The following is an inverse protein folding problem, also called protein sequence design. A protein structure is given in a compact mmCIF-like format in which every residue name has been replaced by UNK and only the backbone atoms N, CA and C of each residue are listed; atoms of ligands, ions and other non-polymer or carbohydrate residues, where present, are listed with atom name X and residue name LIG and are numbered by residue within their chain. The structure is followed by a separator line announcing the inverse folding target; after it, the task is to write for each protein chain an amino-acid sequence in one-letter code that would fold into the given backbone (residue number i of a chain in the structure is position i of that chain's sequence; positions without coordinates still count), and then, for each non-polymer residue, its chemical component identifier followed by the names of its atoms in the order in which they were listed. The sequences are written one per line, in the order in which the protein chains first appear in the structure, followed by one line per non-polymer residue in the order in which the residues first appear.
data_IF_755847721238
#
_entry.id   IF_755847721238
#
_cell.length_a   1.000
_cell.length_b   1.000
_cell.length_c   1.000
_cell.angle_alpha   90.00
_cell.angle_beta   90.00
_cell.angle_gamma   90.00
#
_symmetry.space_group_name_H-M   'P 1'
#
loop_
_entity.id
_entity.type
_entity.pdbx_description
1 polymer ?
#
# COMPACT_ATOMS: atom_id res chain seq x y z
N UNK A 1 6.94 -2.37 23.76
CA UNK A 1 6.15 -1.79 22.57
C UNK A 1 7.72 -1.23 21.34
N UNK A 2 7.89 -1.66 20.32
CA UNK A 2 8.38 -0.93 18.99
C UNK A 2 8.06 0.09 18.73
N UNK A 3 8.79 1.54 18.86
CA UNK A 3 8.74 2.24 17.95
C UNK A 3 9.68 2.59 16.39
N UNK A 4 9.06 2.22 15.12
CA UNK A 4 10.22 3.02 14.27
C UNK A 4 9.75 4.58 13.80
N UNK A 5 11.29 4.82 13.61
CA UNK A 5 11.04 6.42 13.38
C UNK A 5 11.64 6.07 12.37
N UNK A 6 10.99 6.89 10.85
CA UNK A 6 11.60 7.49 9.24
C UNK A 6 11.38 8.73 9.60
N UNK A 7 12.41 9.03 8.35
CA UNK A 7 11.92 10.46 8.16
C UNK A 7 12.31 11.11 6.72
N UNK A 8 11.46 11.87 6.09
CA UNK A 8 11.52 12.51 4.90
C UNK A 8 10.58 12.02 3.86
N UNK A 9 10.22 11.40 4.36
CA UNK A 9 8.84 10.88 3.36
C UNK A 9 7.40 11.75 2.82
N UNK A 10 7.46 12.05 1.64
CA UNK A 10 6.60 13.07 1.07
C UNK A 10 5.49 12.12 1.80
N UNK A 11 3.74 13.60 2.29
CA UNK A 11 2.90 13.12 2.46
C UNK A 11 2.19 14.27 2.13
N UNK A 12 0.92 13.46 0.91
CA UNK A 12 0.20 13.91 -0.35
C UNK A 12 -0.96 14.24 0.12
N UNK A 13 -2.02 14.89 0.24
CA UNK A 13 -1.62 16.45 0.26
C UNK A 13 -0.87 16.79 1.74
N UNK A 14 -0.78 16.93 2.48
CA UNK A 14 -0.66 16.91 3.91
C UNK A 14 -1.09 15.87 4.97
N UNK A 15 -0.84 15.75 6.15
CA UNK A 15 -1.50 15.35 7.58
C UNK A 15 -2.44 15.61 7.56
N UNK A 16 -3.45 14.52 8.14
CA UNK A 16 -4.82 14.90 8.75
C UNK A 16 -4.87 14.54 10.15
N UNK A 17 -5.69 15.32 10.82
CA UNK A 17 -5.94 14.88 12.19
C UNK A 17 -6.74 14.11 12.52
N UNK A 18 -6.56 12.52 12.86
CA UNK A 18 -7.65 11.71 13.38
C UNK A 18 -7.19 11.24 14.77
N UNK A 19 -9.24 11.36 14.95
CA UNK A 19 -9.32 11.37 16.48
C UNK A 19 -9.58 9.49 16.61
N UNK A 20 -9.21 9.19 18.10
CA UNK A 20 -8.98 8.12 18.64
C UNK A 20 -9.47 8.13 19.53
N UNK A 21 -11.04 7.12 19.84
CA UNK A 21 -11.57 6.97 20.50
C UNK A 21 -10.91 6.30 22.22
N UNK A 22 -10.67 6.55 23.26
CA UNK A 22 -10.45 6.16 24.19
C UNK A 22 -11.42 4.63 24.74
N UNK A 23 -11.06 3.89 24.87
CA UNK A 23 -11.80 2.83 25.40
C UNK A 23 -12.15 3.05 26.98
N UNK A 24 -11.15 3.91 27.76
CA UNK A 24 -11.19 4.15 29.32
C UNK A 24 -11.30 5.55 29.79
N UNK A 25 -11.26 6.36 28.77
CA UNK A 25 -10.99 7.89 28.98
C UNK A 25 -12.33 8.49 28.38
N UNK A 26 -12.94 9.16 28.55
CA UNK A 26 -14.20 10.44 27.81
C UNK A 26 -13.22 11.31 27.04
N UNK A 27 -11.71 11.38 26.72
CA UNK A 27 -11.07 12.27 26.43
C UNK A 27 -10.78 11.71 25.62
N UNK A 28 -10.53 11.99 23.91
CA UNK A 28 -10.47 10.91 22.69
C UNK A 28 -9.14 11.51 22.38
N UNK A 29 -7.89 10.80 22.12
CA UNK A 29 -6.59 11.16 21.27
C UNK A 29 -6.50 11.53 20.04
N UNK A 30 -6.17 13.25 20.05
CA UNK A 30 -5.99 13.67 18.47
C UNK A 30 -4.34 13.18 17.76
N UNK A 31 -4.03 12.90 16.68
CA UNK A 31 -2.94 11.98 16.18
C UNK A 31 -3.05 12.19 14.80
N UNK A 32 -1.71 13.32 14.46
CA UNK A 32 -1.66 13.52 12.84
C UNK A 32 -1.26 11.89 12.34
N UNK A 33 -2.12 11.56 11.16
CA UNK A 33 -2.02 10.53 10.37
C UNK A 33 -1.81 10.76 9.05
N UNK A 34 -1.44 9.97 8.35
CA UNK A 34 -1.34 10.32 6.89
C UNK A 34 -2.87 10.28 6.20
N UNK A 35 -2.84 10.74 4.80
CA UNK A 35 -3.70 10.79 4.31
C UNK A 35 -4.61 9.42 3.65
N UNK A 36 -4.84 8.45 3.41
CA UNK A 36 -5.06 7.68 2.86
C UNK A 36 -4.11 7.22 1.29
N UNK A 37 -4.39 8.25 0.44
CA UNK A 37 -3.57 8.25 -0.92
C UNK A 37 -2.32 7.96 -0.61
N UNK A 38 -1.23 8.50 0.66
CA UNK A 38 -0.05 8.63 0.96
C UNK A 38 0.11 7.37 1.58
N UNK A 39 -0.52 6.60 2.02
CA UNK A 39 -0.72 5.25 2.58
C UNK A 39 -0.69 4.12 1.58
N UNK A 40 -1.33 4.27 0.42
CA UNK A 40 -1.67 3.52 -0.68
C UNK A 40 -0.56 3.59 -1.57
N UNK A 41 -0.13 4.86 -1.91
CA UNK A 41 1.18 5.65 -2.52
C UNK A 41 2.23 4.61 -1.89
N UNK A 42 2.66 4.67 -0.79
CA UNK A 42 3.68 4.26 -0.35
C UNK A 42 4.22 2.62 -0.37
N UNK A 43 2.69 2.02 -0.27
CA UNK A 43 2.37 0.31 -0.31
C UNK A 43 2.42 0.32 -1.86
N UNK A 44 2.14 0.63 -2.48
CA UNK A 44 2.39 1.07 -4.32
C UNK A 44 3.21 1.10 -4.64
N UNK A 45 4.33 1.97 -4.41
CA UNK A 45 5.69 2.47 -4.88
C UNK A 45 6.58 1.09 -4.06
N UNK A 46 6.29 0.62 -2.98
CA UNK A 46 7.18 -0.43 -2.33
C UNK A 46 7.18 -2.15 -2.92
N UNK A 47 6.02 -2.21 -3.42
CA UNK A 47 5.00 -3.58 -4.50
C UNK A 47 6.07 -3.26 -5.30
N UNK A 48 5.98 -2.06 -6.56
CA UNK A 48 6.51 -2.22 -7.67
C UNK A 48 7.91 -1.71 -7.55
N UNK A 49 8.35 -0.88 -6.65
CA UNK A 49 9.86 -0.91 -6.80
C UNK A 49 10.52 -1.96 -6.70
N UNK A 50 10.30 -3.29 -5.76
CA UNK A 50 11.08 -4.43 -5.49
C UNK A 50 11.03 -5.50 -5.88
N UNK A 51 9.57 -5.19 -6.73
CA UNK A 51 9.28 -6.43 -8.11
C UNK A 51 9.81 -7.73 -7.19
N UNK A 52 9.68 -9.32 -8.12
CA UNK A 52 10.04 -10.47 -7.32
C UNK A 52 11.16 -10.42 -6.09
N UNK A 53 12.01 -9.37 -6.08
CA UNK A 53 12.88 -9.54 -4.92
C UNK A 53 12.12 -9.40 -3.30
N UNK A 54 10.96 -8.66 -3.00
CA UNK A 54 10.06 -8.67 -2.22
C UNK A 54 9.84 -9.57 -1.60
N UNK A 55 10.16 -9.28 0.06
CA UNK A 55 9.26 -10.26 1.20
C UNK A 55 8.65 -9.79 2.14
N UNK A 56 8.23 -8.46 1.68
CA UNK A 56 6.61 -7.44 2.37
C UNK A 56 5.52 -8.28 2.13
N UNK A 57 5.22 -9.08 2.20
CA UNK A 57 3.74 -9.37 2.01
C UNK A 57 2.43 -9.05 2.46
N UNK A 58 2.74 -8.10 3.28
CA UNK A 58 2.07 -7.22 4.37
C UNK A 58 1.67 -6.33 3.59
N UNK A 59 2.45 -5.45 2.84
CA UNK A 59 1.97 -4.54 2.05
C UNK A 59 1.15 -4.90 0.71
N UNK A 60 1.17 -5.77 0.17
CA UNK A 60 -0.16 -6.57 -0.60
C UNK A 60 -1.31 -6.78 0.08
N UNK A 61 -1.37 -7.40 1.28
CA UNK A 61 -2.60 -7.34 2.02
C UNK A 61 -3.17 -6.13 3.02
N UNK A 62 -2.21 -4.70 3.31
CA UNK A 62 -2.72 -3.76 3.32
C UNK A 62 -3.44 -2.97 2.34
N UNK A 63 -2.63 -3.21 1.24
CA UNK A 63 -3.28 -2.32 -0.10
C UNK A 63 -4.68 -3.00 -0.61
N UNK A 64 -4.61 -4.28 -0.77
CA UNK A 64 -5.85 -4.87 -0.88
C UNK A 64 -7.03 -4.88 -0.18
N UNK A 65 -6.84 -4.25 0.92
CA UNK A 65 -7.77 -4.59 2.37
C UNK A 65 -8.33 -2.91 2.34
N UNK A 66 -6.91 -1.89 2.44
CA UNK A 66 -7.42 -0.42 2.40
C UNK A 66 -8.37 -0.22 0.88
N UNK A 67 -7.52 -0.99 -0.03
CA UNK A 67 -8.88 -0.46 -0.90
C UNK A 67 -9.75 -1.62 -1.05
N UNK A 68 -10.45 -2.37 -0.49
CA UNK A 68 -11.73 -3.04 -0.62
C UNK A 68 -12.38 -2.26 0.38
N UNK A 69 -12.07 -1.33 1.64
CA UNK A 69 -12.69 -1.05 2.17
C UNK A 69 -13.07 0.46 2.02
N UNK A 70 -11.92 1.68 1.74
CA UNK A 70 -12.14 2.43 0.94
C UNK A 70 -11.72 2.98 0.30
N UNK A 71 -12.28 2.01 -0.84
CA UNK A 71 -12.22 2.16 -2.72
C UNK A 71 -12.84 3.50 -3.03
N UNK A 72 -14.41 3.80 -2.31
CA UNK A 72 -15.10 5.05 -2.66
C UNK A 72 -14.67 6.14 -2.31
N UNK A 73 -13.82 6.05 -1.33
CA UNK A 73 -13.60 7.45 -0.08
C UNK A 73 -11.81 8.02 -1.03
N UNK A 74 -11.50 6.67 -2.15
CA UNK A 74 -10.63 7.59 -2.88
C UNK A 74 -10.11 8.29 -3.94
N UNK A 75 -9.75 9.28 -3.73
CA UNK A 75 -8.99 10.57 -4.71
C UNK A 75 -8.31 9.93 -5.37
N UNK A 76 -8.17 9.66 -6.88
CA UNK A 76 -7.35 8.85 -7.61
C UNK A 76 -6.55 10.50 -7.99
N UNK A 77 -6.61 11.40 -8.16
CA UNK A 77 -5.60 12.48 -9.08
C UNK A 77 -5.06 12.80 -7.70
N UNK A 78 -5.28 13.01 -6.67
CA UNK A 78 -4.26 12.76 -5.35
C UNK A 78 -3.72 11.28 -5.26
N UNK A 79 -4.38 10.53 -5.27
CA UNK A 79 -3.50 8.81 -5.02
C UNK A 79 -2.34 9.17 -5.97
N UNK A 80 -2.00 9.28 -7.62
CA UNK A 80 -1.28 9.77 -8.67
C UNK A 80 -0.91 10.54 -8.03
N UNK A 81 -0.71 11.99 -7.56
CA UNK A 81 0.06 13.00 -6.83
C UNK A 81 1.25 12.00 -6.37
N UNK A 82 0.19 11.63 -5.35
CA UNK A 82 1.11 10.88 -3.96
C UNK A 82 2.38 10.03 -4.64
N UNK A 83 1.96 9.28 -5.38
CA UNK A 83 2.80 8.11 -6.16
C UNK A 83 3.95 8.61 -6.73
N UNK A 84 3.61 9.99 -7.58
CA UNK A 84 4.44 10.87 -8.08
C UNK A 84 5.45 11.32 -7.74
N UNK A 85 5.20 11.66 -6.15
CA UNK A 85 5.86 12.31 -5.21
C UNK A 85 6.43 11.52 -4.32
N UNK A 86 6.01 10.32 -4.03
CA UNK A 86 6.51 9.28 -3.30
C UNK A 86 8.27 8.33 -4.03
N UNK A 87 7.39 8.07 -5.23
CA UNK A 87 8.59 7.87 -6.42
C UNK A 87 9.53 8.58 -6.52
N UNK A 88 9.46 9.82 -6.91
CA UNK A 88 10.52 11.19 -6.75
C UNK A 88 11.09 10.86 -5.39
N UNK A 89 10.86 11.21 -4.55
CA UNK A 89 10.99 11.18 -3.31
C UNK A 89 12.45 9.80 -3.26
N UNK A 90 11.80 8.56 -3.62
CA UNK A 90 12.52 7.54 -3.19
C UNK A 90 13.29 6.86 -4.56
N UNK A 91 13.28 7.98 -5.89
CA UNK A 91 14.54 7.27 -6.65
C UNK A 91 13.59 6.23 -7.53
N UNK A 92 12.80 6.03 -7.58
CA UNK A 92 11.79 4.83 -8.05
C UNK A 92 11.21 4.91 -9.68
N UNK A 93 11.07 6.55 -9.85
CA UNK A 93 10.03 7.15 -11.04
C UNK A 93 10.13 6.16 -12.26
N UNK A 94 11.14 5.63 -12.75
CA UNK A 94 11.30 5.86 -13.56
C UNK A 94 11.15 3.59 -14.38
N UNK A 95 11.22 2.77 -12.43
CA UNK A 95 10.77 1.99 -12.05
C UNK A 95 9.01 1.53 -12.27
N UNK A 96 8.64 2.88 -11.77
CA UNK A 96 7.14 2.88 -12.08
C UNK A 96 6.56 2.76 -13.14
N UNK A 97 7.10 3.24 -14.40
CA UNK A 97 6.72 3.43 -15.60
C UNK A 97 6.35 2.13 -16.00
N UNK A 98 7.28 0.87 -15.23
CA UNK A 98 7.26 -0.37 -15.43
C UNK A 98 6.31 -1.44 -15.11
N UNK A 99 5.32 -0.88 -14.71
CA UNK A 99 4.33 -1.46 -14.11
C UNK A 99 3.88 -2.59 -14.39
N UNK A 100 3.54 -2.63 -15.46
CA UNK A 100 2.60 -3.52 -16.12
C UNK A 100 3.57 -5.29 -16.09
N UNK A 101 4.82 -4.70 -16.75
CA UNK A 101 5.34 -6.00 -16.66
C UNK A 101 6.11 -6.46 -15.00
N UNK A 102 6.60 -5.23 -14.17
CA UNK A 102 6.76 -5.95 -13.34
C UNK A 102 5.21 -6.34 -12.59
N UNK A 103 4.07 -6.46 -12.49
CA UNK A 103 3.09 -7.06 -12.41
C UNK A 103 2.82 -8.17 -12.48
N UNK A 104 3.35 -8.54 -13.95
CA UNK A 104 3.26 -9.48 -14.47
C UNK A 104 4.21 -10.70 -13.77
N UNK A 105 5.26 -10.03 -13.95
CA UNK A 105 6.81 -11.31 -13.24
C UNK A 105 6.33 -11.43 -11.86
N UNK A 106 5.75 -10.49 -11.13
CA UNK A 106 4.96 -10.68 -9.48
C UNK A 106 4.39 -11.65 -9.19
N UNK A 107 2.89 -11.52 -10.24
CA UNK A 107 1.60 -12.88 -10.47
C UNK A 107 2.27 -14.14 -10.76
N UNK A 108 3.38 -14.07 -11.54
CA UNK A 108 3.78 -15.11 -12.34
C UNK A 108 5.10 -16.15 -11.24
N UNK A 109 5.49 -15.19 -10.20
CA UNK A 109 6.49 -15.65 -9.60
C UNK A 109 6.02 -16.68 -8.27
N UNK A 110 6.42 -17.74 -8.70
CA UNK A 110 6.50 -19.40 -7.43
C UNK A 110 6.64 -18.77 -6.00
N UNK A 111 7.99 -18.23 -5.80
CA UNK A 111 8.81 -17.72 -4.77
C UNK A 111 7.90 -16.86 -4.18
N UNK A 112 7.22 -15.75 -4.62
CA UNK A 112 6.27 -15.23 -3.99
C UNK A 112 4.76 -15.74 -3.49
N UNK A 113 4.58 -16.67 -4.20
CA UNK A 113 3.23 -17.27 -4.06
C UNK A 113 3.32 -17.88 -2.72
N UNK A 114 4.79 -18.62 -2.57
CA UNK A 114 5.01 -19.68 -1.12
C UNK A 114 5.19 -18.58 -0.17
N UNK A 115 5.83 -17.48 -0.26
CA UNK A 115 5.90 -15.95 0.88
C UNK A 115 4.05 -15.48 1.23
N UNK A 116 3.36 -15.41 0.47
CA UNK A 116 2.22 -15.21 0.63
C UNK A 116 1.16 -16.30 1.55
N UNK A 117 1.40 -17.63 0.88
CA UNK A 117 0.83 -18.98 1.75
C UNK A 117 1.60 -18.65 3.20
N UNK A 118 2.69 -18.58 3.38
CA UNK A 118 3.18 -18.57 5.12
C UNK A 118 2.88 -17.15 5.61
N UNK A 119 2.80 -15.98 5.17
CA UNK A 119 2.11 -15.23 5.58
C UNK A 119 0.29 -15.22 6.10
N UNK A 120 -0.38 -16.02 5.19
CA UNK A 120 -1.57 -16.46 5.63
C UNK A 120 -0.99 -17.32 6.93
N UNK A 121 -0.26 -18.58 6.49
CA UNK A 121 -0.57 -19.46 8.17
C UNK A 121 -0.08 -18.50 9.15
N UNK A 122 0.67 -17.92 9.08
CA UNK A 122 0.96 -16.76 10.16
C UNK A 122 0.07 -15.56 10.87
N UNK A 123 -0.77 -15.30 9.91
CA UNK A 123 -1.93 -14.23 9.63
C UNK A 123 -3.11 -14.50 10.07
N UNK A 124 -3.54 -16.08 10.61
CA UNK A 124 -5.03 -16.36 10.25
C UNK A 124 -6.35 -16.21 10.41
N UNK A 125 -6.57 -14.44 10.60
CA UNK A 125 -7.48 -14.16 10.59
C UNK A 125 -7.59 -12.97 9.19
N UNK A 126 -6.32 -13.28 7.95
CA UNK A 126 -7.21 -13.00 6.88
C UNK A 126 -8.25 -13.72 6.16
N UNK A 127 -8.15 -15.20 6.63
CA UNK A 127 -8.91 -16.63 5.98
C UNK A 127 -8.29 -16.85 4.89
N UNK A 128 -9.02 -17.06 3.51
CA UNK A 128 -8.82 -18.04 2.65
C UNK A 128 -7.58 -16.97 1.00
N UNK A 129 -7.33 -16.00 1.35
CA UNK A 129 -6.91 -14.67 0.61
C UNK A 129 -6.14 -15.27 -0.46
N UNK A 130 -6.47 -15.32 -1.88
CA UNK A 130 -5.80 -16.51 -3.03
C UNK A 130 -4.53 -14.80 -3.10
N UNK A 131 -3.57 -15.19 -3.52
CA UNK A 131 -2.44 -13.98 -4.01
C UNK A 131 -2.86 -13.38 -5.13
N UNK A 132 -3.79 -14.07 -6.01
CA UNK A 132 -3.95 -13.31 -7.27
C UNK A 132 -5.01 -12.34 -7.15
N UNK A 133 -5.81 -12.06 -5.91
CA UNK A 133 -6.94 -11.21 -5.54
C UNK A 133 -6.13 -10.36 -5.23
N UNK A 134 -5.02 -10.29 -4.60
CA UNK A 134 -4.07 -9.07 -4.03
C UNK A 134 -3.03 -8.48 -4.90
N UNK A 135 -2.47 -9.57 -5.79
CA UNK A 135 -2.42 -8.42 -6.96
C UNK A 135 -2.99 -8.07 -8.02
N UNK A 136 -4.27 -8.53 -8.28
CA UNK A 136 -5.38 -7.67 -9.13
C UNK A 136 -5.74 -6.30 -8.28
N UNK A 137 -5.86 -6.16 -7.28
CA UNK A 137 -5.95 -4.38 -6.52
C UNK A 137 -4.48 -3.79 -7.20
N UNK A 138 -3.36 -4.33 -7.15
CA UNK A 138 -2.35 -3.36 -7.60
C UNK A 138 -2.20 -2.90 -9.10
N UNK A 139 -2.58 -4.04 -10.18
CA UNK A 139 -3.51 -3.85 -11.31
C UNK A 139 -4.60 -2.61 -11.21
N UNK A 140 -5.45 -2.89 -11.01
CA UNK A 140 -6.83 -2.02 -10.99
C UNK A 140 -5.99 -0.50 -10.74
N UNK A 141 -5.43 -0.57 -9.76
CA UNK A 141 -4.91 0.54 -8.96
C UNK A 141 -4.03 1.78 -10.03
N UNK A 142 -3.17 0.70 -10.43
CA UNK A 142 -2.27 0.90 -11.94
C UNK A 142 -2.89 1.84 -13.13
N UNK A 143 -3.99 0.81 -13.54
CA UNK A 143 -4.59 0.84 -14.67
C UNK A 143 -5.88 2.63 -14.82
N UNK A 144 -5.84 2.57 -13.08
CA UNK A 144 -6.81 3.88 -12.78
C UNK A 144 -5.94 4.96 -12.79
N UNK A 145 -4.81 4.87 -12.06
CA UNK A 145 -3.94 6.06 -12.32
C UNK A 145 -3.17 6.45 -13.56
N UNK A 146 -2.99 5.64 -14.50
CA UNK A 146 -2.83 5.88 -15.81
C UNK A 146 -3.76 6.29 -17.18
N UNK A 147 -4.75 6.13 -16.55
CA UNK A 147 -5.78 6.53 -17.28
C UNK A 147 -6.57 7.84 -17.11
N UNK A 148 -6.01 8.79 -16.11
CA UNK A 148 -6.14 10.01 -15.94
C UNK A 148 -4.85 10.83 -16.17
#
# INVERSE_FOLDING_TARGET
MKLDLTTGDAITPREIEYTYPCIFSKEDIKIMAYPLETILAEKYETIIRRNITTTRMRDFYDLYTLYKLKKDEIDYEILKEAIERTSNKRGSQEIIKDYEEIIEDIKEDSYLRSLWEVYLIENKYIGDLIFDKVVDVVTILSDRINEL
#
